data_IF_121137757878
#
_entry.id   IF_121137757878
#
_cell.length_a   1.000
_cell.length_b   1.000
_cell.length_c   1.000
_cell.angle_alpha   90.00
_cell.angle_beta   90.00
_cell.angle_gamma   90.00
#
_symmetry.space_group_name_H-M   'P 1'
#
loop_
_entity.id
_entity.type
_entity.pdbx_description
1 polymer ?
#
# COMPACT_ATOMS: atom_id res chain seq x y z
N UNK A 1 54.25 22.26 32.78
CA UNK A 1 52.57 21.05 31.76
C UNK A 1 51.90 21.64 31.80
N UNK A 2 51.66 22.12 30.61
CA UNK A 2 50.31 22.56 29.92
C UNK A 2 49.70 21.16 29.43
N UNK A 3 48.61 20.76 29.72
CA UNK A 3 47.72 19.96 29.02
C UNK A 3 46.43 20.17 27.99
N UNK A 4 47.37 21.00 26.50
CA UNK A 4 45.64 21.01 25.58
C UNK A 4 44.91 20.43 25.42
N UNK A 5 44.07 20.84 25.65
CA UNK A 5 42.63 20.18 25.54
C UNK A 5 42.24 20.17 24.13
N UNK A 6 41.70 19.16 23.22
CA UNK A 6 41.52 19.11 21.89
C UNK A 6 39.75 19.13 22.06
N UNK A 7 38.95 20.22 21.89
CA UNK A 7 37.99 19.91 21.40
C UNK A 7 37.49 19.65 20.20
N UNK A 8 37.01 18.32 20.43
CA UNK A 8 36.44 17.80 18.77
C UNK A 8 34.86 18.27 18.67
N UNK A 9 34.93 19.23 17.35
CA UNK A 9 33.42 19.77 17.24
C UNK A 9 32.98 18.51 16.54
N UNK A 10 31.44 17.98 16.68
CA UNK A 10 31.25 17.19 16.43
C UNK A 10 30.10 17.94 15.26
N UNK A 11 30.24 17.97 13.94
CA UNK A 11 29.40 18.07 12.69
C UNK A 11 28.55 17.31 12.75
N UNK A 12 27.22 17.40 13.40
CA UNK A 12 26.18 16.55 13.13
C UNK A 12 25.77 17.01 12.03
N UNK A 13 25.99 15.93 10.67
CA UNK A 13 25.03 15.79 9.70
C UNK A 13 23.42 15.70 9.73
N UNK A 14 22.71 16.85 9.44
CA UNK A 14 21.34 16.45 9.64
C UNK A 14 21.08 16.30 7.72
N UNK A 15 20.87 14.85 7.78
CA UNK A 15 20.49 14.41 6.66
C UNK A 15 18.68 14.38 6.83
N UNK A 16 18.05 15.06 6.10
CA UNK A 16 16.99 15.63 5.56
C UNK A 16 16.72 14.59 4.70
N UNK A 17 16.09 12.86 6.24
CA UNK A 17 15.21 11.96 5.26
C UNK A 17 14.16 12.44 4.66
N UNK A 18 13.94 12.08 3.21
CA UNK A 18 12.70 12.07 2.73
C UNK A 18 12.14 11.03 2.62
N UNK A 19 10.51 11.40 3.94
CA UNK A 19 10.19 10.35 4.18
C UNK A 19 8.82 9.91 3.22
N UNK A 20 9.59 9.13 1.98
CA UNK A 20 8.80 8.09 1.67
C UNK A 20 8.17 7.20 2.45
N UNK A 21 7.01 6.87 1.75
CA UNK A 21 5.95 6.18 3.07
C UNK A 21 6.49 4.98 3.13
N UNK A 22 7.40 4.58 3.82
CA UNK A 22 7.73 3.04 3.96
C UNK A 22 6.69 2.02 4.19
N UNK A 23 6.59 1.48 3.67
CA UNK A 23 5.44 0.21 4.23
C UNK A 23 6.33 -0.86 5.25
N UNK A 24 5.25 -0.62 6.38
CA UNK A 24 5.59 -1.67 7.42
C UNK A 24 5.20 -3.04 6.69
N UNK A 25 6.39 -3.86 6.61
CA UNK A 25 6.43 -5.37 6.71
C UNK A 25 6.71 -5.99 7.63
N UNK A 26 5.39 -7.10 7.91
CA UNK A 26 5.15 -7.72 9.52
C UNK A 26 6.37 -8.96 9.04
N UNK A 27 5.97 -9.60 8.38
CA UNK A 27 6.82 -10.65 7.94
C UNK A 27 7.04 -11.45 6.62
N UNK A 28 8.63 -11.71 6.44
CA UNK A 28 8.87 -12.62 5.27
C UNK A 28 7.69 -14.04 5.12
N UNK A 29 7.64 -13.97 4.20
CA UNK A 29 6.11 -14.99 3.73
C UNK A 29 7.05 -16.81 3.47
N UNK A 30 6.65 -17.74 4.54
CA UNK A 30 8.00 -19.00 4.71
C UNK A 30 7.65 -19.74 3.24
N UNK A 31 8.46 -20.56 3.29
CA UNK A 31 8.90 -21.35 2.17
C UNK A 31 8.33 -23.17 2.42
N UNK A 32 8.53 -23.37 3.53
CA UNK A 32 8.72 -24.97 4.28
C UNK A 32 7.31 -25.03 5.43
N UNK A 33 6.39 -24.27 5.28
CA UNK A 33 5.27 -24.11 6.50
C UNK A 33 4.22 -22.93 6.21
N UNK A 34 2.68 -23.01 6.40
CA UNK A 34 1.60 -22.65 6.44
C UNK A 34 2.31 -21.12 7.37
N UNK A 35 1.71 -19.90 6.71
CA UNK A 35 2.03 -18.78 7.70
C UNK A 35 0.31 -18.34 7.74
N UNK A 36 -0.45 -18.32 9.05
CA UNK A 36 -1.70 -17.80 9.65
C UNK A 36 -1.28 -16.31 10.12
N UNK A 37 -2.46 -15.21 9.87
CA UNK A 37 -2.66 -14.04 10.73
C UNK A 37 -3.88 -14.52 10.72
N UNK A 38 -4.12 -14.23 12.25
CA UNK A 38 -5.44 -14.77 13.09
C UNK A 38 -6.68 -13.50 13.06
N UNK A 39 -7.54 -13.57 13.14
CA UNK A 39 -9.15 -12.65 12.86
C UNK A 39 -8.46 -11.35 14.01
N UNK A 40 -8.22 -11.97 15.38
CA UNK A 40 -7.69 -11.34 16.24
C UNK A 40 -6.75 -10.27 15.95
N UNK A 41 -5.28 -10.79 15.40
CA UNK A 41 -4.24 -10.00 14.99
C UNK A 41 -4.65 -9.01 13.91
N UNK A 42 -5.16 -9.82 12.51
CA UNK A 42 -5.70 -8.35 12.32
C UNK A 42 -6.95 -6.81 12.53
N UNK A 43 -7.38 -7.77 13.69
CA UNK A 43 -8.21 -6.80 14.20
C UNK A 43 -7.20 -5.49 14.99
N UNK A 44 -6.34 -6.09 15.66
CA UNK A 44 -5.27 -5.52 16.32
C UNK A 44 -4.42 -4.36 15.41
N UNK A 45 -4.39 -4.95 13.83
CA UNK A 45 -3.19 -4.33 12.80
C UNK A 45 -4.13 -3.49 12.44
N UNK A 46 -5.64 -3.61 12.08
CA UNK A 46 -6.38 -2.34 11.95
C UNK A 46 -6.65 -1.33 12.76
N UNK A 47 -6.89 -1.23 14.10
CA UNK A 47 -6.80 -0.31 14.96
C UNK A 47 -5.82 0.27 15.33
N UNK A 48 -4.27 -0.28 14.68
CA UNK A 48 -3.10 0.45 14.64
C UNK A 48 -2.54 1.58 13.18
N UNK A 49 -3.49 0.76 12.35
CA UNK A 49 -3.52 1.33 11.18
C UNK A 49 -4.59 2.91 11.08
N UNK A 50 -5.47 2.81 11.78
CA UNK A 50 -6.42 3.62 12.53
C UNK A 50 -5.67 4.54 13.17
N UNK A 51 -5.04 4.32 14.36
CA UNK A 51 -4.07 5.41 15.20
C UNK A 51 -3.28 6.13 14.85
N UNK A 52 -2.27 5.03 13.62
CA UNK A 52 -1.13 5.90 12.97
C UNK A 52 -1.47 6.56 11.68
N UNK A 53 -2.36 6.53 11.25
CA UNK A 53 -2.96 6.85 10.44
C UNK A 53 -2.19 6.22 8.94
N UNK A 54 -2.19 4.83 8.92
CA UNK A 54 -1.46 4.03 7.76
C UNK A 54 -2.64 3.32 6.77
N UNK A 55 -2.48 3.36 5.85
CA UNK A 55 -3.00 2.92 4.65
C UNK A 55 -3.33 1.45 4.51
N UNK A 56 -1.42 1.29 4.97
CA UNK A 56 -0.93 -0.10 4.07
C UNK A 56 -0.57 -0.73 4.86
N UNK A 57 -0.55 -2.23 5.69
CA UNK A 57 0.55 -2.72 6.10
C UNK A 57 0.71 -4.11 5.56
N UNK A 58 2.14 -4.60 5.16
CA UNK A 58 2.08 -5.57 4.30
C UNK A 58 2.66 -7.02 5.32
N UNK A 59 1.44 -7.70 5.33
CA UNK A 59 1.36 -9.22 6.17
C UNK A 59 2.47 -10.19 5.88
N UNK A 60 2.72 -10.21 4.59
CA UNK A 60 3.82 -10.97 3.76
C UNK A 60 4.77 -10.50 2.81
N UNK A 61 5.81 -10.71 2.72
CA UNK A 61 6.31 -10.28 1.53
C UNK A 61 7.52 -11.65 0.96
N UNK A 62 6.83 -11.99 0.20
CA UNK A 62 7.43 -13.23 -0.67
C UNK A 62 8.28 -13.02 -2.31
N UNK A 63 8.90 -11.83 -2.31
CA UNK A 63 9.50 -11.37 -2.88
C UNK A 63 8.43 -11.03 -4.27
N UNK A 64 8.45 -12.23 -5.43
CA UNK A 64 7.16 -12.41 -6.45
C UNK A 64 5.77 -11.92 -6.26
N UNK A 65 6.02 -11.80 -4.75
CA UNK A 65 4.04 -12.06 -4.39
C UNK A 65 4.00 -11.53 -3.15
N UNK A 66 3.07 -10.56 -2.60
CA UNK A 66 2.60 -10.17 -1.52
C UNK A 66 1.31 -9.69 -1.24
N UNK A 67 1.08 -9.90 0.26
CA UNK A 67 -0.20 -10.03 0.96
C UNK A 67 0.06 -8.88 1.98
N UNK A 68 -0.83 -7.89 1.99
CA UNK A 68 -1.18 -6.49 2.17
C UNK A 68 -2.85 -6.21 2.91
N UNK A 69 -2.69 -6.03 3.78
CA UNK A 69 -4.19 -5.15 4.72
C UNK A 69 -3.89 -3.48 4.02
N UNK A 70 -5.25 -3.24 3.14
CA UNK A 70 -5.13 -1.84 2.90
C UNK A 70 -6.07 -0.82 3.61
N UNK A 71 -6.73 0.19 4.10
CA UNK A 71 -7.73 0.62 4.73
C UNK A 71 -7.87 1.95 4.62
N UNK A 72 -8.31 2.50 3.88
CA UNK A 72 -8.38 4.12 3.83
C UNK A 72 -10.12 4.51 4.00
N UNK A 73 -10.10 5.97 3.79
CA UNK A 73 -10.94 6.58 4.37
C UNK A 73 -10.97 7.90 3.20
N UNK A 74 -12.19 7.84 2.44
CA UNK A 74 -12.07 9.02 1.57
C UNK A 74 -11.80 8.81 -0.02
N UNK A 75 -11.18 9.21 -0.48
CA UNK A 75 -10.70 8.60 -2.36
C UNK A 75 -9.40 8.26 -1.79
N UNK A 76 -8.71 7.24 -2.82
CA UNK A 76 -7.64 7.12 -3.22
C UNK A 76 -6.90 7.42 -4.11
N UNK A 77 -5.62 7.90 -4.37
CA UNK A 77 -5.03 8.51 -5.51
C UNK A 77 -4.87 7.55 -6.29
N UNK A 78 -5.32 7.33 -7.71
CA UNK A 78 -5.19 6.36 -8.98
C UNK A 78 -3.40 5.96 -8.68
N UNK A 79 -3.74 4.41 -9.48
CA UNK A 79 -2.47 3.55 -9.15
C UNK A 79 -2.87 2.72 -10.62
N UNK A 80 -1.52 2.57 -10.70
CA UNK A 80 -1.37 1.41 -12.33
C UNK A 80 0.08 1.01 -12.04
N UNK A 81 0.04 -0.29 -11.71
CA UNK A 81 1.42 -1.52 -11.88
C UNK A 81 1.18 -1.93 -13.17
N UNK A 82 2.64 -1.70 -13.85
CA UNK A 82 2.59 -2.32 -15.02
C UNK A 82 2.86 -3.53 -15.48
N UNK A 83 3.54 -4.14 -14.45
CA UNK A 83 4.03 -5.59 -14.23
C UNK A 83 2.88 -6.65 -13.21
N UNK A 84 2.62 -5.95 -12.56
CA UNK A 84 2.00 -6.57 -11.14
C UNK A 84 0.63 -6.81 -11.27
N UNK A 85 -0.51 -7.81 -10.65
CA UNK A 85 -1.81 -8.11 -10.52
C UNK A 85 -1.98 -8.05 -9.59
N UNK A 86 -3.46 -7.27 -8.94
CA UNK A 86 -3.79 -6.82 -8.02
C UNK A 86 -5.18 -7.81 -8.03
N UNK A 87 -5.54 -8.42 -6.55
CA UNK A 87 -6.65 -9.24 -6.08
C UNK A 87 -7.30 -8.56 -4.58
N UNK A 88 -7.90 -7.89 -4.46
CA UNK A 88 -8.67 -7.36 -4.06
C UNK A 88 -9.98 -8.85 -3.04
N UNK A 89 -9.71 -8.54 -2.11
CA UNK A 89 -10.97 -9.39 -0.93
C UNK A 89 -11.47 -8.33 0.06
N UNK A 90 -12.18 -7.74 -0.53
CA UNK A 90 -12.82 -6.82 0.82
C UNK A 90 -13.69 -7.31 1.89
N UNK A 91 -13.03 -6.76 3.21
CA UNK A 91 -13.29 -7.39 4.09
C UNK A 91 -14.34 -6.84 5.10
N UNK A 92 -14.08 -5.73 4.94
CA UNK A 92 -14.87 -4.67 5.56
C UNK A 92 -15.65 -3.39 4.96
N UNK A 93 -16.58 -2.48 4.71
CA UNK A 93 -16.95 -1.38 4.31
C UNK A 93 -17.26 -1.62 3.01
N UNK A 94 -17.17 -0.19 2.80
CA UNK A 94 -17.31 -0.41 0.74
C UNK A 94 -16.66 1.27 -0.12
N UNK A 95 -17.14 0.96 -1.32
CA UNK A 95 -16.29 2.49 -2.30
C UNK A 95 -16.69 1.72 -3.56
N UNK A 96 -16.39 2.99 -4.28
CA UNK A 96 -16.78 3.23 -5.63
C UNK A 96 -15.04 2.29 -6.48
N UNK A 97 -14.60 1.58 -6.96
CA UNK A 97 -13.81 1.10 -7.68
C UNK A 97 -13.95 1.83 -8.93
N UNK A 98 -13.04 2.31 -9.84
CA UNK A 98 -12.52 3.18 -10.84
C UNK A 98 -11.50 1.96 -11.38
N UNK A 99 -11.84 1.37 -12.52
CA UNK A 99 -11.07 0.78 -13.18
C UNK A 99 -10.69 0.79 -14.90
N UNK A 100 -9.74 1.02 -15.26
CA UNK A 100 -9.19 1.09 -16.68
C UNK A 100 -8.98 2.80 -16.97
N UNK A 101 -9.60 3.03 -18.20
CA UNK A 101 -9.25 4.36 -18.32
C UNK A 101 -7.82 5.05 -18.56
N UNK A 102 -7.79 6.40 -17.89
CA UNK A 102 -6.27 6.85 -18.02
C UNK A 102 -6.05 7.76 -17.13
N UNK A 103 -4.47 7.68 -16.36
CA UNK A 103 -4.53 8.60 -14.94
C UNK A 103 -4.36 9.93 -15.48
N UNK A 104 -4.87 10.41 -14.84
CA UNK A 104 -4.97 12.37 -14.95
C UNK A 104 -4.26 12.71 -13.62
N UNK A 105 -3.42 13.73 -14.03
CA UNK A 105 -2.99 14.79 -12.82
C UNK A 105 -1.83 13.56 -12.24
N UNK A 106 -0.49 13.49 -13.26
CA UNK A 106 -0.22 12.23 -12.71
C UNK A 106 1.17 13.04 -11.58
N UNK A 107 1.09 12.16 -10.16
CA UNK A 107 1.37 12.89 -9.16
C UNK A 107 3.10 12.20 -9.04
N UNK A 108 4.24 12.30 -9.60
CA UNK A 108 5.23 11.59 -10.30
C UNK A 108 5.00 9.54 -10.21
N UNK A 109 6.42 9.55 -10.36
CA UNK A 109 5.70 7.74 -10.23
C UNK A 109 6.21 7.21 -9.07
N UNK A 110 5.66 5.85 -8.88
CA UNK A 110 5.30 5.29 -7.68
C UNK A 110 6.45 4.37 -8.12
N UNK A 111 7.35 3.95 -6.81
CA UNK A 111 8.43 2.85 -7.41
C UNK A 111 8.10 1.52 -8.20
N UNK A 112 6.68 1.53 -7.89
CA UNK A 112 6.37 0.09 -8.93
C UNK A 112 5.61 0.90 -10.15
N UNK A 113 5.16 1.94 -10.96
CA UNK A 113 3.63 2.38 -11.55
C UNK A 113 3.73 3.54 -11.48
N UNK A 114 2.61 3.95 -12.17
CA UNK A 114 2.07 5.27 -11.95
C UNK A 114 1.10 5.62 -11.00
N UNK A 115 1.45 6.63 -10.66
CA UNK A 115 0.13 7.65 -9.29
C UNK A 115 -0.59 8.87 -9.60
N UNK A 116 -1.56 9.36 -9.44
CA UNK A 116 -2.32 10.21 -10.34
C UNK A 116 -3.43 10.61 -9.29
N UNK A 117 -3.80 11.75 -9.51
CA UNK A 117 -5.03 12.24 -8.75
C UNK A 117 -6.37 11.72 -8.92
N UNK A 118 -6.23 11.15 -10.12
CA UNK A 118 -7.50 10.46 -10.23
C UNK A 118 -7.37 9.37 -12.04
N UNK A 119 -8.70 8.89 -12.44
CA UNK A 119 -9.03 8.25 -13.26
C UNK A 119 -10.06 8.77 -14.14
N UNK A 120 -9.81 9.27 -16.01
CA UNK A 120 -10.43 9.67 -16.64
C UNK A 120 -10.73 8.33 -17.80
N UNK A 121 -12.60 8.13 -17.61
CA UNK A 121 -12.92 7.64 -18.63
C UNK A 121 -12.88 5.84 -18.14
N UNK A 122 -13.01 5.84 -17.10
CA UNK A 122 -12.79 4.36 -16.80
C UNK A 122 -13.96 3.77 -16.21
N UNK A 123 -14.03 2.56 -15.72
CA UNK A 123 -15.52 1.81 -15.07
C UNK A 123 -15.49 2.01 -14.16
N UNK A 124 -16.58 2.38 -13.58
CA UNK A 124 -17.12 2.42 -12.11
C UNK A 124 -17.87 1.25 -11.56
N UNK A 125 -17.42 0.45 -10.00
CA UNK A 125 -18.16 -0.56 -9.89
C UNK A 125 -18.22 -0.01 -8.12
N UNK A 126 -19.39 -0.30 -7.55
CA UNK A 126 -19.56 -0.01 -6.71
C UNK A 126 -19.22 -1.51 -5.71
N UNK A 127 -18.10 -1.56 -4.83
CA UNK A 127 -17.32 -2.78 -3.81
C UNK A 127 -17.71 -2.98 -2.11
N UNK A 128 -17.74 -3.92 -1.97
CA UNK A 128 -18.44 -3.71 -0.50
C UNK A 128 -18.17 -5.12 0.36
N UNK A 129 -18.30 -5.53 1.55
CA UNK A 129 -17.37 -6.16 1.82
C UNK A 129 -18.45 -7.99 1.45
N UNK A 130 -16.93 -8.42 1.20
CA UNK A 130 -17.60 -10.22 0.46
C UNK A 130 -16.86 -9.77 -0.85
N UNK A 131 -16.51 -8.69 -1.45
CA UNK A 131 -16.18 -9.06 -2.91
C UNK A 131 -15.39 -9.22 -3.14
N UNK A 132 -14.64 -9.92 -4.12
CA UNK A 132 -13.57 -10.24 -4.59
C UNK A 132 -13.31 -9.31 -6.20
N UNK A 133 -12.42 -8.71 -5.94
CA UNK A 133 -11.63 -8.12 -7.37
C UNK A 133 -10.39 -8.49 -8.01
N UNK A 134 -10.49 -8.51 -9.23
CA UNK A 134 -9.06 -8.94 -10.12
C UNK A 134 -9.09 -7.42 -10.86
N UNK A 135 -7.56 -7.31 -10.97
CA UNK A 135 -6.96 -6.27 -11.33
C UNK A 135 -5.93 -6.61 -11.97
N UNK A 136 -5.89 -7.05 -13.47
CA UNK A 136 -4.65 -6.88 -14.38
C UNK A 136 -3.77 -6.01 -14.19
N UNK A 137 -1.88 -6.40 -14.70
CA UNK A 137 -0.91 -5.55 -14.53
C UNK A 137 -1.61 -4.38 -15.68
N UNK A 138 -0.78 -3.23 -15.75
CA UNK A 138 -1.16 -2.68 -16.63
C UNK A 138 -2.50 -1.43 -16.01
N UNK A 139 -3.63 -1.89 -15.97
CA UNK A 139 -5.19 -1.23 -15.52
C UNK A 139 -4.36 -0.48 -14.40
N UNK A 140 -5.08 0.94 -14.82
CA UNK A 140 -4.90 1.98 -13.76
C UNK A 140 -5.94 1.48 -12.95
N UNK A 141 -6.63 1.68 -11.41
CA UNK A 141 -7.49 0.95 -10.71
C UNK A 141 -6.93 2.65 -9.53
N UNK A 142 -8.39 2.91 -9.08
CA UNK A 142 -8.93 3.64 -7.57
C UNK A 142 -9.67 3.26 -6.62
N UNK A 143 -10.00 3.70 -5.91
CA UNK A 143 -10.96 3.89 -4.70
C UNK A 143 -11.61 4.99 -4.31
N UNK A 144 -12.48 5.54 -4.57
CA UNK A 144 -13.18 6.99 -4.88
C UNK A 144 -14.56 6.06 -3.42
N UNK A 145 -14.94 7.67 -3.22
CA UNK A 145 -16.12 8.22 -2.09
C UNK A 145 -17.31 6.75 -1.11
N UNK A 146 -15.63 6.64 -0.44
CA UNK A 146 -15.59 5.67 0.54
C UNK A 146 -15.57 6.25 1.92
N UNK A 147 -16.37 5.94 3.07
CA UNK A 147 -16.58 6.45 4.64
C UNK A 147 -15.85 5.65 5.00
N UNK A 148 -15.69 4.64 4.46
CA UNK A 148 -14.06 3.15 5.38
C UNK A 148 -13.99 1.79 4.41
N UNK A 149 -13.41 2.00 3.80
CA UNK A 149 -13.11 0.89 3.24
C UNK A 149 -12.08 -0.28 3.87
N UNK A 150 -11.92 -1.40 3.84
CA UNK A 150 -10.59 -2.90 4.13
C UNK A 150 -10.62 -3.77 3.18
N UNK A 151 -9.63 -4.13 2.52
CA UNK A 151 -9.70 -5.37 1.68
C UNK A 151 -7.95 -5.65 2.17
N UNK A 152 -7.94 -7.16 1.99
CA UNK A 152 -6.38 -7.81 1.41
C UNK A 152 -6.52 -7.77 -0.27
N UNK A 153 -5.23 -7.02 -0.24
CA UNK A 153 -4.48 -6.63 -1.65
C UNK A 153 -3.12 -7.64 -1.88
N UNK A 154 -3.81 -8.75 -2.46
CA UNK A 154 -2.87 -9.98 -3.00
C UNK A 154 -2.36 -9.40 -3.76
N UNK A 155 -1.19 -9.22 -4.40
CA UNK A 155 -0.24 -8.49 -5.31
C UNK A 155 0.38 -9.70 -5.87
N UNK A 156 0.78 -10.08 -6.97
CA UNK A 156 2.16 -10.81 -7.75
C UNK A 156 2.18 -10.29 -9.43
N UNK A 157 3.41 -10.35 -9.09
CA UNK A 157 3.66 -10.14 -10.49
C UNK A 157 4.11 -11.23 -11.35
N UNK A 158 3.78 -10.39 -12.63
CA UNK A 158 3.32 -10.98 -13.73
C UNK A 158 4.55 -10.81 -15.16
N UNK A 159 5.22 -10.23 -14.65
CA UNK A 159 6.47 -9.81 -15.51
C UNK A 159 7.12 -10.94 -15.81
N UNK A 160 7.65 -11.19 -17.01
CA UNK A 160 8.35 -12.13 -18.27
C UNK A 160 9.93 -11.83 -17.59
#
# INVERSE_FOLDING_TARGET
YLQGILATALVAFVSGSVVGSQIFVRDEAPTDRAARVSFTELNTIVGEMDRDQRTTVRLLEGGSYNVNIRRIRGGETALMHPQTTDVYVVREGSGTLVTGGRIIDEQGRAIDGQRGAGIAGGVEERISAGDVVFIPAGVPHGIRETEGITWFNIRFDTGE
#
